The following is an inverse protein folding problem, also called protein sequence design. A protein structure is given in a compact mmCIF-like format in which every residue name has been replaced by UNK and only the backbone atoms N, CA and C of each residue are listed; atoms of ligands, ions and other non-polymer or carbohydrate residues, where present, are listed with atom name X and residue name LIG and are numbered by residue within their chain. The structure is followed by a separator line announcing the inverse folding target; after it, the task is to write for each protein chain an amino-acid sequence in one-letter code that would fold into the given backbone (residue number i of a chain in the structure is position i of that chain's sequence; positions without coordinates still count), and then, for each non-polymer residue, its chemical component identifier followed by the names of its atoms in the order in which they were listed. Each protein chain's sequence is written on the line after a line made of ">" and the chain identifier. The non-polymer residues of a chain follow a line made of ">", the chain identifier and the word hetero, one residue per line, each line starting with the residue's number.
data_IF_007775547157
#
_entry.id   IF_007775547157
#
_cell.length_a   1.000
_cell.length_b   1.000
_cell.length_c   1.000
_cell.angle_alpha   90.00
_cell.angle_beta   90.00
_cell.angle_gamma   90.00
#
_symmetry.space_group_name_H-M   'P 1'
#
loop_
_entity.id
_entity.type
_entity.pdbx_description
1 polymer ?
#
# COMPACT_ATOMS: atom_id res chain seq x y z
N UNK A 1 -19.81 5.32 -14.48
CA UNK A 1 -18.44 4.18 -15.65
C UNK A 1 -17.74 3.77 -14.36
N UNK A 2 -17.78 2.37 -14.35
CA UNK A 2 -17.11 1.34 -13.33
C UNK A 2 -15.68 0.89 -14.24
N UNK A 3 -14.63 0.94 -13.57
CA UNK A 3 -13.66 0.75 -13.61
C UNK A 3 -12.83 -0.73 -13.01
N UNK A 4 -13.06 -1.46 -14.26
CA UNK A 4 -12.60 -2.83 -13.98
C UNK A 4 -11.32 -3.03 -13.27
N UNK A 5 -11.41 -4.15 -12.05
CA UNK A 5 -9.86 -4.11 -11.30
C UNK A 5 -9.36 -5.35 -11.51
N UNK A 6 -9.10 -5.96 -12.28
CA UNK A 6 -8.45 -7.20 -13.21
C UNK A 6 -7.51 -7.31 -12.33
N UNK A 7 -6.25 -6.99 -11.52
CA UNK A 7 -5.20 -7.49 -11.02
C UNK A 7 -5.57 -7.46 -9.39
N UNK A 8 -6.34 -7.23 -8.48
CA UNK A 8 -6.94 -7.44 -7.78
C UNK A 8 -7.94 -8.54 -8.12
N UNK A 9 -8.86 -8.76 -8.64
CA UNK A 9 -9.42 -10.09 -8.63
C UNK A 9 -9.20 -11.30 -9.01
N UNK A 10 -8.08 -11.11 -9.70
CA UNK A 10 -6.86 -12.05 -9.77
C UNK A 10 -6.03 -13.12 -9.00
N UNK A 11 -5.87 -11.81 -7.86
CA UNK A 11 -5.14 -12.09 -6.83
C UNK A 11 -6.03 -12.92 -5.81
N UNK A 12 -7.65 -12.55 -5.73
CA UNK A 12 -8.47 -12.53 -4.69
C UNK A 12 -9.09 -14.15 -5.42
N UNK A 13 -9.04 -14.78 -6.87
CA UNK A 13 -9.60 -15.59 -7.52
C UNK A 13 -8.33 -16.68 -7.08
N UNK A 14 -6.93 -15.73 -7.01
CA UNK A 14 -5.94 -17.11 -6.50
C UNK A 14 -5.84 -17.50 -5.45
N UNK A 15 -5.90 -16.79 -4.59
CA UNK A 15 -6.19 -16.68 -3.01
C UNK A 15 -7.13 -17.96 -3.12
N UNK A 16 -8.71 -17.47 -3.16
CA UNK A 16 -9.77 -18.70 -2.99
C UNK A 16 -9.06 -19.93 -3.79
N UNK A 17 -8.27 -20.01 -4.38
CA UNK A 17 -8.10 -21.37 -4.82
C UNK A 17 -7.30 -22.72 -4.22
N UNK A 18 -6.40 -21.32 -2.79
CA UNK A 18 -5.34 -22.27 -2.48
C UNK A 18 -6.00 -21.83 -0.57
N UNK A 19 -6.87 -21.05 -0.29
CA UNK A 19 -7.75 -20.68 0.64
C UNK A 19 -8.69 -21.15 0.98
N UNK A 20 -9.63 -21.58 2.42
CA UNK A 20 -10.51 -21.81 2.36
C UNK A 20 -11.45 -20.46 2.68
N UNK A 21 -10.36 -19.59 2.95
CA UNK A 21 -11.12 -17.93 3.95
C UNK A 21 -9.93 -17.15 3.03
N UNK A 22 -10.24 -16.07 1.80
CA UNK A 22 -9.63 -14.79 2.09
C UNK A 22 -10.28 -13.60 2.72
N UNK A 23 -9.35 -12.85 3.00
CA UNK A 23 -9.53 -11.27 3.67
C UNK A 23 -9.00 -10.00 2.88
N UNK A 24 -10.23 -9.37 1.98
CA UNK A 24 -9.91 -8.34 1.07
C UNK A 24 -10.13 -7.32 1.78
N UNK A 25 -8.43 -6.35 2.42
CA UNK A 25 -8.60 -5.70 2.94
C UNK A 25 -8.19 -4.43 2.34
N UNK A 26 -8.93 -3.34 3.04
CA UNK A 26 -8.20 -1.70 2.39
C UNK A 26 -9.15 -0.87 3.01
N UNK A 27 -8.85 0.69 2.62
CA UNK A 27 -9.35 1.65 3.32
C UNK A 27 -10.87 1.94 2.73
N UNK A 28 -11.58 2.73 3.64
CA UNK A 28 -13.15 2.28 3.69
C UNK A 28 -13.23 3.11 2.26
N UNK A 29 -14.17 2.97 1.30
CA UNK A 29 -14.46 3.51 0.09
C UNK A 29 -13.77 3.49 -1.24
N UNK A 30 -12.46 2.64 -0.50
CA UNK A 30 -11.87 1.91 -1.60
C UNK A 30 -12.47 1.06 -3.04
N UNK A 31 -13.54 0.64 -2.62
CA UNK A 31 -14.39 -0.32 -3.51
C UNK A 31 -14.43 -1.77 -3.40
N UNK A 32 -13.94 -2.34 -2.07
CA UNK A 32 -13.72 -3.69 -1.93
C UNK A 32 -15.44 -4.14 -2.22
N UNK A 33 -16.39 -3.55 -1.85
CA UNK A 33 -17.83 -4.02 -2.15
C UNK A 33 -18.15 -4.21 -3.44
N UNK A 34 -17.51 -3.19 -4.14
CA UNK A 34 -17.98 -3.59 -5.43
C UNK A 34 -17.39 -4.41 -6.31
N UNK A 35 -16.04 -4.50 -6.21
CA UNK A 35 -15.16 -5.85 -6.38
C UNK A 35 -15.59 -7.09 -6.19
N UNK A 36 -16.21 -7.27 -5.23
CA UNK A 36 -16.98 -8.45 -4.61
C UNK A 36 -18.08 -8.79 -5.10
N UNK A 37 -19.22 -7.72 -5.53
CA UNK A 37 -20.01 -8.09 -6.21
C UNK A 37 -19.66 -8.53 -7.36
N UNK A 38 -18.45 -7.82 -8.10
CA UNK A 38 -18.34 -7.67 -9.87
C UNK A 38 -18.40 -9.34 -9.73
N UNK A 39 -17.13 -9.79 -8.77
CA UNK A 39 -16.38 -11.72 -8.87
C UNK A 39 -17.67 -12.32 -8.10
N UNK A 40 -18.72 -12.38 -7.31
CA UNK A 40 -19.35 -13.31 -6.35
C UNK A 40 -20.21 -13.69 -7.52
N UNK A 41 -20.71 -13.22 -8.37
CA UNK A 41 -21.71 -13.76 -9.54
C UNK A 41 -23.15 -13.98 -8.84
N UNK A 42 -24.10 -14.02 -9.51
CA UNK A 42 -25.42 -14.47 -8.55
C UNK A 42 -25.99 -15.53 -7.83
N UNK A 43 -24.97 -16.61 -7.50
CA UNK A 43 -24.94 -17.66 -6.77
C UNK A 43 -24.18 -17.31 -5.53
N UNK A 44 -23.57 -16.57 -5.46
CA UNK A 44 -22.98 -16.11 -4.21
C UNK A 44 -24.32 -15.92 -3.16
N UNK A 45 -23.96 -15.84 -2.02
CA UNK A 45 -24.49 -15.62 -0.40
C UNK A 45 -23.68 -14.55 -0.67
N UNK A 46 -24.50 -13.34 0.35
CA UNK A 46 -23.87 -12.13 0.78
C UNK A 46 -24.40 -11.72 1.90
N UNK A 47 -23.78 -10.85 2.71
CA UNK A 47 -24.11 -10.33 4.34
C UNK A 47 -22.87 -9.30 4.57
N UNK A 48 -24.35 -8.28 4.41
CA UNK A 48 -23.44 -6.76 4.72
C UNK A 48 -23.69 -6.93 6.56
N UNK A 49 -22.89 -6.72 7.01
CA UNK A 49 -22.68 -6.61 8.67
C UNK A 49 -23.14 -4.80 9.00
N UNK A 50 -23.35 -4.13 7.95
CA UNK A 50 -23.67 -2.73 8.18
C UNK A 50 -25.31 -2.56 8.55
N UNK A 51 -25.95 -3.63 7.75
CA UNK A 51 -27.10 -4.40 7.49
C UNK A 51 -28.18 -4.45 8.94
N UNK A 52 -28.70 -3.86 9.51
CA UNK A 52 -29.49 -4.63 10.49
C UNK A 52 -30.22 -5.98 10.26
N UNK A 53 -30.56 -6.35 8.86
CA UNK A 53 -31.58 -7.90 8.95
C UNK A 53 -30.41 -8.43 8.52
N UNK A 54 -28.81 -8.23 7.64
CA UNK A 54 -28.11 -9.19 8.18
C UNK A 54 -27.61 -9.46 9.63
N UNK A 55 -27.00 -8.67 10.22
CA UNK A 55 -26.93 -8.75 11.18
C UNK A 55 -27.24 -9.54 12.13
N UNK A 56 -29.25 -9.28 12.05
CA UNK A 56 -29.72 -10.40 12.73
C UNK A 56 -29.54 -11.53 12.34
N UNK A 57 -30.06 -12.02 11.01
CA UNK A 57 -29.48 -13.41 10.26
C UNK A 57 -28.15 -14.02 10.84
N UNK A 58 -27.30 -13.38 10.94
CA UNK A 58 -25.75 -13.52 11.46
C UNK A 58 -25.71 -13.82 13.16
N UNK A 59 -26.84 -12.96 13.75
CA UNK A 59 -26.75 -13.64 15.18
C UNK A 59 -27.04 -15.36 15.76
N UNK A 60 -27.46 -15.36 14.15
CA UNK A 60 -27.83 -16.98 14.40
C UNK A 60 -26.65 -17.93 13.11
N UNK A 61 -25.41 -17.50 13.30
CA UNK A 61 -24.29 -17.52 12.60
C UNK A 61 -24.52 -19.25 12.38
N UNK A 62 -24.44 -20.40 13.14
CA UNK A 62 -23.77 -21.40 13.16
C UNK A 62 -25.18 -21.84 12.01
N UNK A 63 -25.99 -21.51 11.92
CA UNK A 63 -27.56 -21.92 11.55
C UNK A 63 -27.75 -21.58 9.84
N UNK A 64 -27.20 -20.16 10.35
CA UNK A 64 -27.55 -19.55 8.60
C UNK A 64 -26.22 -19.98 8.16
N UNK A 65 -24.79 -20.47 8.59
CA UNK A 65 -23.71 -20.37 7.46
C UNK A 65 -23.70 -21.56 7.25
N UNK A 66 -23.77 -22.90 8.04
CA UNK A 66 -23.28 -24.13 8.01
C UNK A 66 -23.91 -24.78 6.83
N UNK A 67 -25.51 -24.50 6.10
CA UNK A 67 -25.92 -25.45 5.34
C UNK A 67 -25.72 -24.52 3.76
N UNK A 68 -24.67 -23.33 3.29
CA UNK A 68 -24.61 -22.65 2.46
C UNK A 68 -23.02 -23.47 1.63
N UNK A 69 -22.98 -23.14 0.27
CA UNK A 69 -22.12 -23.95 -0.54
C UNK A 69 -21.47 -22.85 -1.54
N UNK A 70 -20.53 -22.87 -1.88
CA UNK A 70 -19.95 -22.46 -2.85
C UNK A 70 -19.25 -20.83 -2.24
N UNK A 71 -19.30 -19.59 -2.69
CA UNK A 71 -19.02 -18.27 -2.18
C UNK A 71 -19.85 -17.78 -1.10
N UNK A 72 -19.35 -17.56 -0.25
CA UNK A 72 -19.92 -16.31 1.03
C UNK A 72 -19.31 -15.23 0.81
N UNK A 73 -19.58 -14.28 0.77
CA UNK A 73 -18.75 -12.62 0.73
C UNK A 73 -19.67 -11.92 2.17
N UNK A 74 -18.56 -12.20 3.24
CA UNK A 74 -19.15 -10.93 4.38
C UNK A 74 -18.48 -10.05 4.35
N UNK A 75 -19.44 -8.59 4.61
CA UNK A 75 -18.87 -6.98 4.02
C UNK A 75 -18.72 -6.71 5.70
N UNK A 76 -17.42 -5.71 5.73
CA UNK A 76 -17.13 -5.47 7.18
C UNK A 76 -17.48 -6.39 8.29
N UNK A 77 -16.40 -7.18 8.08
CA UNK A 77 -16.46 -8.46 9.07
C UNK A 77 -15.91 -8.01 10.71
N UNK A 78 -15.89 -6.63 10.48
CA UNK A 78 -15.23 -6.48 11.64
C UNK A 78 -16.40 -6.14 13.28
N UNK A 79 -17.48 -5.97 12.24
CA UNK A 79 -18.68 -5.90 13.52
C UNK A 79 -19.07 -6.74 13.99
N UNK A 80 -18.74 -7.88 13.47
CA UNK A 80 -19.01 -9.25 14.48
C UNK A 80 -17.71 -10.16 14.29
N UNK A 81 -16.92 -9.86 15.03
CA UNK A 81 -15.56 -10.47 15.61
C UNK A 81 -16.04 -12.03 15.63
N UNK A 82 -17.50 -12.56 16.83
CA UNK A 82 -17.47 -13.54 17.01
C UNK A 82 -17.74 -14.77 15.92
N UNK A 83 -17.78 -14.26 14.76
CA UNK A 83 -17.56 -14.94 13.74
C UNK A 83 -16.81 -16.10 13.29
N UNK A 84 -15.20 -14.97 13.91
CA UNK A 84 -14.10 -15.87 13.40
C UNK A 84 -13.79 -17.21 13.74
N UNK A 85 -14.23 -17.85 15.35
CA UNK A 85 -14.10 -19.05 15.62
C UNK A 85 -15.20 -20.42 14.61
N UNK A 86 -16.57 -19.44 14.45
CA UNK A 86 -17.11 -20.47 13.60
C UNK A 86 -16.68 -20.43 12.03
N UNK A 87 -16.04 -19.61 11.73
CA UNK A 87 -15.76 -19.78 10.47
C UNK A 87 -14.56 -20.46 10.52
N UNK A 88 -14.08 -20.88 11.29
CA UNK A 88 -12.47 -21.37 11.10
C UNK A 88 -12.92 -23.10 11.51
N UNK A 89 -14.28 -23.37 12.33
CA UNK A 89 -14.82 -24.82 12.18
C UNK A 89 -15.35 -24.77 10.56
N UNK A 90 -15.80 -24.21 9.81
CA UNK A 90 -16.20 -24.19 8.72
C UNK A 90 -15.05 -23.92 7.44
N UNK A 91 -14.44 -23.67 7.86
CA UNK A 91 -13.27 -23.86 6.55
C UNK A 91 -12.42 -24.94 7.05
N UNK A 92 -12.73 -25.88 8.23
CA UNK A 92 -11.28 -26.85 8.41
C UNK A 92 -12.93 -28.32 8.05
N UNK A 93 -13.63 -27.99 7.17
CA UNK A 93 -14.65 -29.37 7.17
C UNK A 93 -14.28 -29.84 6.15
N UNK A 94 -14.41 -31.18 5.94
CA UNK A 94 -13.80 -31.70 4.44
C UNK A 94 -14.83 -32.69 3.69
N UNK A 95 -14.94 -32.88 2.57
CA UNK A 95 -14.71 -31.80 1.16
C UNK A 95 -15.13 -29.89 1.58
N UNK A 96 -14.05 -29.19 1.33
CA UNK A 96 -14.65 -27.82 1.40
C UNK A 96 -15.07 -27.74 0.37
N UNK A 97 -16.56 -27.15 1.27
CA UNK A 97 -18.46 -27.43 0.46
C UNK A 97 -18.34 -25.47 -0.02
N UNK A 98 -17.68 -24.73 0.79
CA UNK A 98 -17.67 -22.90 0.74
C UNK A 98 -16.76 -22.23 0.87
N UNK A 99 -16.42 -21.39 0.13
CA UNK A 99 -15.04 -20.45 0.43
C UNK A 99 -15.45 -18.90 0.88
N UNK A 100 -14.89 -18.44 1.87
CA UNK A 100 -15.56 -17.33 2.44
C UNK A 100 -14.56 -16.24 2.38
N UNK A 101 -15.25 -14.85 1.53
CA UNK A 101 -14.31 -13.55 1.29
C UNK A 101 -15.04 -12.75 2.12
N UNK A 102 -14.24 -12.52 2.86
CA UNK A 102 -14.69 -11.74 3.77
C UNK A 102 -14.23 -9.97 3.37
N UNK A 103 -15.04 -9.07 3.63
CA UNK A 103 -14.32 -7.30 3.59
C UNK A 103 -13.93 -7.23 4.90
N UNK A 104 -13.14 -6.36 4.52
CA UNK A 104 -13.40 -5.60 6.08
C UNK A 104 -12.43 -4.11 5.81
N UNK A 105 -12.54 -2.81 6.68
CA UNK A 105 -11.81 -2.22 6.52
C UNK A 105 -10.43 -2.36 7.30
N UNK A 106 -9.16 -2.11 6.85
CA UNK A 106 -8.12 -2.31 7.50
C UNK A 106 -8.27 -1.89 8.91
N UNK A 107 -8.17 -2.28 10.08
CA UNK A 107 -7.79 -2.08 11.14
C UNK A 107 -7.07 -3.13 12.04
N UNK A 108 -5.94 -2.81 12.55
CA UNK A 108 -4.95 -3.56 13.51
C UNK A 108 -5.97 -4.26 14.19
N UNK A 109 -6.99 -4.61 15.13
CA UNK A 109 -7.69 -5.33 15.42
C UNK A 109 -8.37 -6.55 14.51
N UNK A 110 -8.79 -6.23 13.27
CA UNK A 110 -9.09 -7.17 12.63
C UNK A 110 -8.02 -8.23 12.02
N UNK A 111 -7.08 -7.54 11.58
CA UNK A 111 -5.66 -8.12 11.03
C UNK A 111 -5.01 -9.42 12.34
N UNK A 112 -5.39 -8.81 13.69
CA UNK A 112 -4.84 -9.50 14.35
C UNK A 112 -5.48 -10.54 14.98
N UNK A 113 -7.16 -10.30 15.29
CA UNK A 113 -8.49 -11.33 15.69
C UNK A 113 -8.37 -11.98 14.65
N UNK A 114 -8.56 -11.88 13.47
CA UNK A 114 -8.39 -12.76 12.67
C UNK A 114 -7.50 -13.70 12.38
N UNK A 115 -6.31 -13.01 12.13
CA UNK A 115 -4.65 -13.65 11.94
C UNK A 115 -4.21 -14.73 13.32
N UNK A 116 -4.82 -14.66 14.01
CA UNK A 116 -4.60 -15.39 15.95
C UNK A 116 -5.67 -16.86 15.17
N UNK A 117 -7.00 -15.99 15.33
CA UNK A 117 -8.37 -17.67 14.96
C UNK A 117 -7.84 -18.23 13.78
N UNK A 118 -8.38 -17.51 12.72
CA UNK A 118 -7.38 -17.98 11.31
C UNK A 118 -6.39 -18.83 10.97
N UNK A 119 -5.51 -18.65 11.37
CA UNK A 119 -3.68 -19.01 11.53
C UNK A 119 -3.88 -20.43 10.61
N UNK A 120 -3.43 -20.34 9.01
CA UNK A 120 -2.98 -21.41 7.76
C UNK A 120 -4.71 -21.46 7.30
N UNK A 121 -5.35 -20.48 7.75
CA UNK A 121 -6.75 -20.86 6.55
C UNK A 121 -7.09 -19.06 5.60
N UNK A 122 -6.80 -18.54 6.20
CA UNK A 122 -6.91 -17.26 6.03
C UNK A 122 -5.87 -16.39 5.00
N UNK A 123 -6.29 -16.26 3.53
CA UNK A 123 -4.80 -15.45 2.75
C UNK A 123 -5.21 -13.89 2.96
N UNK A 124 -4.60 -12.96 3.13
CA UNK A 124 -5.17 -11.60 3.13
C UNK A 124 -4.76 -10.66 1.80
N UNK A 125 -5.64 -10.15 0.65
CA UNK A 125 -5.36 -9.50 -0.28
C UNK A 125 -5.30 -7.95 -0.34
N UNK A 126 -4.72 -7.42 0.19
CA UNK A 126 -4.12 -5.52 0.15
C UNK A 126 -5.08 -5.29 -1.10
N UNK A 127 -5.97 -4.16 -0.58
CA UNK A 127 -6.94 -3.36 -1.66
C UNK A 127 -6.38 -2.05 -1.58
N UNK A 128 -6.64 -0.97 -2.40
CA UNK A 128 -6.09 0.53 -2.67
C UNK A 128 -7.10 1.48 -3.58
N UNK A 129 -7.51 2.33 -3.22
CA UNK A 129 -7.83 2.98 -4.47
C UNK A 129 -7.24 2.60 -6.33
N UNK A 130 -7.64 3.07 -6.99
CA UNK A 130 -7.19 2.81 -8.09
C UNK A 130 -5.78 3.39 -8.34
N UNK A 131 -4.97 2.28 -9.52
CA UNK A 131 -3.58 2.62 -9.92
C UNK A 131 -3.55 2.33 -11.43
N UNK A 132 -2.51 2.84 -12.14
CA UNK A 132 -2.33 3.06 -13.66
C UNK A 132 -2.87 2.24 -14.23
N UNK A 133 -2.15 1.12 -13.67
CA UNK A 133 -2.79 -0.25 -14.43
C UNK A 133 -4.08 -0.72 -14.82
N UNK A 134 -5.10 -0.16 -14.04
CA UNK A 134 -6.25 -0.01 -14.08
C UNK A 134 -7.08 1.31 -14.83
N UNK A 135 -6.31 2.71 -15.07
CA UNK A 135 -6.97 3.69 -15.03
C UNK A 135 -6.32 4.38 -16.28
N UNK A 136 -5.15 3.78 -16.91
CA UNK A 136 -4.17 3.64 -18.08
C UNK A 136 -3.27 5.18 -17.99
N UNK A 137 -2.27 4.86 -18.34
CA UNK A 137 -1.21 5.97 -18.23
C UNK A 137 -1.61 7.74 -18.68
N UNK A 138 -2.46 7.19 -19.96
CA UNK A 138 -3.64 8.76 -20.00
C UNK A 138 -3.87 9.15 -18.92
N UNK A 139 -4.41 8.58 -17.81
CA UNK A 139 -5.04 9.45 -16.74
C UNK A 139 -4.01 9.62 -15.44
N UNK A 140 -2.42 9.70 -15.93
CA UNK A 140 -1.72 9.44 -15.25
C UNK A 140 -1.49 11.12 -13.99
N UNK A 141 -1.98 12.48 -14.95
CA UNK A 141 -1.58 13.36 -14.34
C UNK A 141 -3.28 13.38 -13.11
N UNK A 142 -4.47 13.24 -13.64
CA UNK A 142 -5.58 12.88 -12.73
C UNK A 142 -5.18 12.06 -12.02
N UNK A 143 -4.94 11.19 -11.68
CA UNK A 143 -4.57 10.09 -10.96
C UNK A 143 -3.79 10.50 -9.62
N UNK A 144 -2.56 11.00 -10.26
CA UNK A 144 -1.44 11.86 -9.26
C UNK A 144 -2.66 12.95 -8.62
N UNK A 145 -3.19 13.81 -8.99
CA UNK A 145 -3.75 14.68 -8.37
C UNK A 145 -4.56 14.36 -7.65
N UNK A 146 -5.54 13.43 -8.31
CA UNK A 146 -6.68 13.25 -7.24
C UNK A 146 -7.07 12.20 -6.51
N UNK A 147 -5.38 11.48 -6.46
CA UNK A 147 -5.52 10.00 -5.66
C UNK A 147 -6.21 9.27 -6.54
N UNK A 148 -6.41 8.31 -5.81
CA UNK A 148 -6.97 6.65 -5.99
C UNK A 148 -8.14 6.25 -5.63
N UNK A 149 -8.63 6.76 -4.52
CA UNK A 149 -10.05 7.02 -4.60
C UNK A 149 -11.17 6.72 -5.17
N UNK A 150 -12.02 6.12 -5.78
CA UNK A 150 -12.96 5.99 -6.79
C UNK A 150 -13.65 7.58 -7.67
N UNK A 151 -14.49 8.10 -5.96
CA UNK A 151 -15.63 9.03 -6.06
C UNK A 151 -14.32 10.03 -6.41
N UNK A 152 -13.04 9.83 -6.03
CA UNK A 152 -12.38 11.60 -6.25
C UNK A 152 -11.83 11.15 -7.80
N UNK A 153 -11.90 10.44 -7.96
CA UNK A 153 -10.47 9.81 -9.32
C UNK A 153 -11.93 9.95 -10.20
N UNK A 154 -12.95 9.56 -10.39
CA UNK A 154 -14.68 9.69 -11.15
C UNK A 154 -15.19 11.16 -10.88
N UNK A 155 -14.83 11.71 -10.10
CA UNK A 155 -15.31 12.99 -10.25
C UNK A 155 -15.43 13.75 -11.09
N UNK A 156 -16.30 14.58 -11.49
CA UNK A 156 -16.93 15.59 -13.32
C UNK A 156 -15.43 16.42 -12.90
N UNK A 157 -15.42 17.11 -12.50
CA UNK A 157 -13.99 17.78 -12.47
C UNK A 157 -12.98 17.98 -10.88
N UNK A 158 -12.32 18.47 -10.78
CA UNK A 158 -10.96 18.68 -9.89
C UNK A 158 -11.64 19.22 -8.31
N UNK A 159 -12.60 20.86 -8.91
CA UNK A 159 -13.43 21.18 -7.89
C UNK A 159 -13.88 19.74 -7.09
N UNK A 160 -14.89 19.17 -7.87
CA UNK A 160 -15.78 18.36 -6.86
C UNK A 160 -15.35 16.90 -6.58
N UNK A 161 -13.81 16.82 -7.12
CA UNK A 161 -13.08 16.02 -6.11
C UNK A 161 -12.74 16.27 -5.35
N UNK A 162 -11.86 17.83 -4.61
CA UNK A 162 -11.56 18.34 -3.87
C UNK A 162 -12.58 18.15 -2.62
N UNK A 163 -13.92 18.49 -3.03
CA UNK A 163 -14.92 18.71 -2.05
C UNK A 163 -15.25 17.05 -1.56
N UNK A 164 -15.01 16.00 -2.34
CA UNK A 164 -15.37 14.69 -1.76
C UNK A 164 -13.91 13.68 -0.91
N UNK A 165 -12.69 14.40 -1.42
CA UNK A 165 -11.71 14.48 -0.50
C UNK A 165 -11.39 14.96 1.27
N UNK A 166 -11.86 16.59 0.79
CA UNK A 166 -12.13 17.08 2.46
C UNK A 166 -13.30 16.74 2.87
N UNK A 167 -14.59 16.71 2.36
CA UNK A 167 -14.89 15.42 3.08
C UNK A 167 -15.01 14.09 3.80
N UNK A 168 -14.55 13.42 3.03
CA UNK A 168 -14.26 11.77 3.51
C UNK A 168 -13.02 12.15 4.60
N UNK A 169 -11.58 12.83 4.09
CA UNK A 169 -10.83 13.62 5.92
C UNK A 169 -11.82 13.57 6.79
N UNK A 170 -12.61 14.90 6.91
CA UNK A 170 -13.55 14.88 7.89
C UNK A 170 -14.70 13.53 8.53
N UNK A 171 -15.16 13.19 7.74
CA UNK A 171 -15.59 11.93 7.74
C UNK A 171 -15.04 10.38 8.54
N UNK A 172 -13.53 10.31 7.97
CA UNK A 172 -13.02 9.67 8.93
C UNK A 172 -12.20 9.86 9.75
N UNK A 173 -12.03 10.84 10.18
CA UNK A 173 -11.43 11.86 11.74
C UNK A 173 -12.53 11.57 12.47
N UNK A 174 -14.26 11.68 12.24
CA UNK A 174 -14.49 11.75 13.10
C UNK A 174 -15.97 10.43 13.38
N UNK A 175 -15.86 9.60 12.36
CA UNK A 175 -16.51 8.26 12.38
C UNK A 175 -15.55 7.29 12.81
N UNK A 176 -14.70 7.16 11.42
CA UNK A 176 -14.37 5.91 11.02
C UNK A 176 -13.22 5.38 11.92
N UNK A 177 -12.18 6.60 12.44
CA UNK A 177 -11.11 6.02 13.67
C UNK A 177 -11.63 5.97 14.91
N UNK A 178 -12.38 6.23 15.04
CA UNK A 178 -13.09 5.83 16.78
C UNK A 178 -13.92 4.29 16.35
N UNK A 179 -14.10 3.86 15.39
CA UNK A 179 -14.04 2.11 15.17
C UNK A 179 -13.24 1.62 15.27
N UNK A 180 -11.65 2.16 15.34
CA UNK A 180 -10.37 1.33 15.58
C UNK A 180 -10.45 1.65 17.44
N UNK A 181 -11.11 1.82 18.29
CA UNK A 181 -11.11 2.08 19.39
C UNK A 181 -10.33 3.28 20.10
N UNK A 182 -10.08 4.06 19.33
CA UNK A 182 -9.32 5.55 19.33
C UNK A 182 -10.06 6.82 19.69
N UNK A 183 -10.11 6.82 21.59
CA UNK A 183 -10.80 8.08 22.18
C UNK A 183 -9.75 9.15 21.65
N UNK A 184 -9.42 9.59 20.92
CA UNK A 184 -9.06 10.99 19.96
C UNK A 184 -10.04 12.04 20.13
N UNK A 185 -9.98 12.92 20.00
CA UNK A 185 -10.37 14.52 19.90
C UNK A 185 -10.11 14.65 17.91
N UNK A 186 -11.19 14.80 17.17
CA UNK A 186 -11.02 14.71 15.58
C UNK A 186 -10.46 15.73 15.50
N UNK A 187 -10.00 16.94 15.66
CA UNK A 187 -9.11 18.49 15.82
C UNK A 187 -7.73 17.90 15.94
N UNK A 188 -7.49 17.44 16.89
CA UNK A 188 -6.35 16.78 17.31
C UNK A 188 -5.84 15.75 15.81
N UNK A 189 -6.62 15.11 15.65
CA UNK A 189 -6.23 13.70 14.61
C UNK A 189 -5.97 14.50 13.63
N UNK A 190 -6.95 15.75 12.91
CA UNK A 190 -6.78 16.14 12.30
C UNK A 190 -5.88 17.38 11.73
N UNK A 191 -5.41 18.08 13.16
CA UNK A 191 -4.03 18.48 13.04
C UNK A 191 -3.17 17.99 12.84
N UNK A 192 -2.48 16.70 13.24
CA UNK A 192 -1.26 15.77 13.22
C UNK A 192 -1.67 15.36 11.83
N UNK A 193 -2.63 14.82 11.50
CA UNK A 193 -2.88 14.36 9.71
C UNK A 193 -2.19 15.25 8.60
N UNK A 194 -2.52 16.68 8.94
CA UNK A 194 -1.90 17.76 8.06
C UNK A 194 -0.50 18.02 8.49
N UNK A 195 -0.43 18.04 9.35
CA UNK A 195 0.99 17.95 10.51
C UNK A 195 2.07 16.76 9.16
N UNK A 196 1.45 15.56 9.37
CA UNK A 196 2.01 14.48 8.57
C UNK A 196 1.90 14.78 7.08
N UNK A 197 0.61 15.19 6.35
CA UNK A 197 1.32 15.92 5.08
C UNK A 197 1.95 16.74 4.60
N UNK A 198 2.43 17.83 5.26
CA UNK A 198 3.70 18.67 5.50
C UNK A 198 5.01 17.76 5.56
N UNK A 199 4.64 16.42 6.35
CA UNK A 199 6.24 16.17 6.72
C UNK A 199 5.58 14.48 5.74
N UNK A 200 5.22 14.56 4.24
CA UNK A 200 5.53 13.10 3.79
C UNK A 200 6.99 13.37 3.20
N UNK A 201 7.26 12.06 2.83
CA UNK A 201 8.09 11.86 2.08
C UNK A 201 10.07 12.14 3.21
N UNK A 202 9.65 12.45 4.34
CA UNK A 202 10.75 12.63 5.91
C UNK A 202 10.60 11.50 6.45
N UNK A 203 12.05 11.34 7.34
CA UNK A 203 12.22 10.64 7.93
C UNK A 203 11.79 10.93 9.41
N UNK A 204 11.01 10.15 9.86
CA UNK A 204 9.76 10.68 11.52
C UNK A 204 10.85 11.09 12.65
N UNK A 205 10.23 12.04 12.94
CA UNK A 205 10.50 12.56 14.05
C UNK A 205 9.16 12.78 15.03
N UNK A 206 8.93 11.35 16.06
CA UNK A 206 8.26 11.67 17.29
C UNK A 206 8.25 12.81 17.76
N UNK A 207 9.42 13.41 18.32
CA UNK A 207 9.60 14.84 19.16
C UNK A 207 9.05 15.80 18.79
N UNK A 208 9.59 16.09 17.19
CA UNK A 208 9.41 17.28 16.58
C UNK A 208 7.80 17.70 16.76
N UNK A 209 7.12 16.64 16.15
CA UNK A 209 5.67 16.79 16.14
C UNK A 209 5.06 17.04 17.37
N UNK A 210 5.13 16.07 18.14
CA UNK A 210 4.93 15.62 19.84
C UNK A 210 5.00 17.00 20.32
N UNK A 211 6.09 18.19 20.28
CA UNK A 211 6.51 19.67 20.63
C UNK A 211 5.03 20.46 20.15
N UNK A 212 5.02 20.20 18.71
CA UNK A 212 3.80 20.93 18.22
C UNK A 212 2.75 21.21 18.50
N UNK A 213 2.00 19.48 18.93
CA UNK A 213 0.85 19.33 19.41
C UNK A 213 0.51 19.36 20.74
N UNK A 214 1.69 19.52 21.80
CA UNK A 214 1.68 19.64 23.31
C UNK A 214 1.32 18.22 23.60
N UNK A 215 1.87 16.96 23.01
CA UNK A 215 1.60 16.00 23.35
C UNK A 215 2.68 15.13 23.80
N UNK A 216 2.56 13.78 24.13
CA UNK A 216 3.59 12.87 24.25
C UNK A 216 4.31 11.83 23.27
N UNK A 217 5.49 12.03 23.22
CA UNK A 217 6.13 11.44 21.99
C UNK A 217 5.15 9.53 21.66
N UNK A 218 5.22 9.35 22.96
CA UNK A 218 4.66 8.24 22.85
C UNK A 218 2.93 7.76 22.43
N UNK A 219 1.87 9.29 22.41
CA UNK A 219 0.89 9.28 21.85
C UNK A 219 0.78 9.39 20.55
N UNK A 220 1.45 10.38 19.91
CA UNK A 220 1.75 10.68 18.86
C UNK A 220 2.26 9.81 18.16
N UNK A 221 3.13 8.94 18.15
CA UNK A 221 3.85 7.54 17.61
C UNK A 221 2.53 6.80 17.63
N UNK A 222 1.99 6.43 18.84
CA UNK A 222 0.17 5.78 19.04
C UNK A 222 -0.69 6.00 17.56
N UNK A 223 -1.15 7.59 17.00
CA UNK A 223 -1.86 8.14 16.41
C UNK A 223 -1.17 7.83 14.94
N UNK A 224 0.48 7.86 14.55
CA UNK A 224 0.51 7.23 13.66
C UNK A 224 0.76 6.11 13.17
N UNK A 225 0.73 5.23 14.14
CA UNK A 225 0.08 3.38 13.95
C UNK A 225 -1.39 3.48 13.66
N UNK A 226 -2.13 4.02 14.24
CA UNK A 226 -3.32 4.12 14.12
C UNK A 226 -3.66 4.13 12.74
N UNK A 227 -3.02 5.86 12.08
CA UNK A 227 -3.38 6.18 10.66
C UNK A 227 -2.78 5.02 9.71
N UNK A 228 -1.34 4.00 10.12
CA UNK A 228 -0.68 3.09 9.24
C UNK A 228 -1.92 1.91 9.25
N UNK A 229 -2.07 1.33 10.31
CA UNK A 229 -3.15 0.48 10.34
C UNK A 229 -4.09 0.73 9.28
N UNK A 230 -4.85 2.04 9.08
CA UNK A 230 -6.12 2.10 8.37
C UNK A 230 -5.70 2.37 7.16
N UNK A 231 -4.63 2.02 6.82
CA UNK A 231 -3.91 2.09 5.81
C UNK A 231 -4.09 3.57 4.97
N UNK A 232 -4.07 4.74 6.07
CA UNK A 232 -3.40 6.02 5.50
C UNK A 232 -2.47 6.46 4.89
N UNK A 233 -0.95 6.00 5.78
CA UNK A 233 -0.10 6.85 6.16
C UNK A 233 0.67 5.04 5.56
N UNK A 234 1.96 5.78 5.43
CA UNK A 234 2.71 4.47 5.12
C UNK A 234 4.14 4.69 5.64
N UNK A 235 4.37 4.13 6.66
CA UNK A 235 5.98 3.96 7.86
C UNK A 235 6.92 2.56 7.02
N UNK A 236 7.69 3.69 5.62
CA UNK A 236 8.62 2.95 5.08
C UNK A 236 9.79 2.64 6.15
N UNK A 237 10.18 1.55 5.76
CA UNK A 237 11.34 1.17 7.03
C UNK A 237 12.62 1.59 6.63
N UNK A 238 13.70 2.07 7.03
CA UNK A 238 14.76 1.83 6.65
C UNK A 238 15.89 0.73 6.61
N UNK A 239 16.92 0.36 5.61
CA UNK A 239 17.78 -0.77 5.39
C UNK A 239 18.70 -0.38 6.21
N UNK A 240 19.07 -1.44 6.99
CA UNK A 240 20.41 -1.61 7.43
C UNK A 240 21.72 -2.23 7.28
N UNK A 241 22.62 -2.04 6.23
CA UNK A 241 23.45 -2.88 5.83
C UNK A 241 24.57 -2.78 6.70
N UNK A 242 25.28 -3.62 6.91
CA UNK A 242 26.04 -4.22 7.92
C UNK A 242 27.83 -3.31 7.27
N UNK A 243 27.67 -1.95 7.31
CA UNK A 243 28.86 -1.77 7.05
C UNK A 243 29.59 -0.74 8.04
N UNK A 244 29.53 -0.76 9.16
CA UNK A 244 30.12 -0.17 10.46
C UNK A 244 30.11 1.21 10.29
N UNK A 245 28.86 1.65 9.49
CA UNK A 245 28.69 3.40 9.12
C UNK A 245 26.89 3.63 9.74
N UNK A 246 27.40 4.38 11.13
CA UNK A 246 25.69 4.67 11.48
C UNK A 246 25.05 4.91 10.56
N UNK A 247 23.54 4.75 10.66
CA UNK A 247 22.89 4.56 10.21
C UNK A 247 21.45 4.75 10.34
N UNK A 248 20.23 5.73 9.62
CA UNK A 248 19.38 6.42 10.58
C UNK A 248 18.17 5.12 10.22
N UNK A 249 17.78 6.13 11.70
CA UNK A 249 16.94 4.23 12.37
C UNK A 249 15.06 4.50 12.31
N UNK A 250 14.77 5.87 11.98
CA UNK A 250 13.65 5.80 11.64
C UNK A 250 13.05 5.73 10.34
N UNK A 251 12.06 5.18 10.46
CA UNK A 251 10.59 5.31 9.17
C UNK A 251 10.47 6.68 8.49
N UNK A 252 10.60 6.58 7.04
CA UNK A 252 10.13 7.71 6.39
C UNK A 252 8.59 7.75 6.37
N UNK A 253 7.63 8.67 6.11
CA UNK A 253 6.60 8.69 6.40
C UNK A 253 5.95 9.24 4.84
N UNK A 254 4.60 8.47 4.47
CA UNK A 254 4.49 8.88 3.12
C UNK A 254 2.44 9.05 3.52
N UNK A 255 2.06 9.69 3.19
CA UNK A 255 0.64 9.68 3.01
C UNK A 255 -0.06 8.52 1.52
N UNK A 256 -0.78 7.49 1.83
CA UNK A 256 -0.46 6.42 1.05
C UNK A 256 -1.45 6.76 -0.56
N UNK A 257 -2.29 7.72 -0.16
CA UNK A 257 -2.82 8.24 -1.75
C UNK A 257 -2.57 9.96 -2.00
N UNK A 258 -2.37 9.88 -2.92
CA UNK A 258 -1.87 11.72 -3.46
C UNK A 258 -2.62 12.59 -3.39
N UNK A 259 -4.56 12.18 -3.32
CA UNK A 259 -5.14 13.04 -3.47
C UNK A 259 -5.17 13.18 -2.16
N UNK A 260 -5.33 12.25 -0.87
CA UNK A 260 -5.65 12.99 0.23
C UNK A 260 -4.53 14.23 0.41
N UNK A 261 -2.96 13.47 0.04
CA UNK A 261 -2.25 14.71 0.77
C UNK A 261 -2.59 15.68 0.17
N UNK A 262 -2.92 15.70 -1.28
CA UNK A 262 -3.18 16.96 -1.61
C UNK A 262 -4.28 18.09 -1.39
N UNK A 263 -5.32 17.48 -0.48
CA UNK A 263 -6.28 17.72 0.05
C UNK A 263 -6.19 18.43 1.42
N UNK A 264 -5.19 17.53 2.45
CA UNK A 264 -4.59 18.05 3.24
C UNK A 264 -3.66 19.01 3.21
N UNK A 265 -3.07 19.27 2.24
CA UNK A 265 -1.93 20.17 1.46
C UNK A 265 -2.76 21.73 0.99
N UNK A 266 -4.13 21.84 1.24
CA UNK A 266 -5.14 22.80 0.35
C UNK A 266 -4.74 22.78 -1.45
N UNK A 267 -4.57 21.68 -1.71
CA UNK A 267 -3.92 21.46 -3.34
C UNK A 267 -5.30 21.45 -3.78
N UNK A 268 -5.59 21.80 -4.98
CA UNK A 268 -7.12 21.65 -5.24
C UNK A 268 -6.98 21.60 -7.12
N UNK A 269 -5.82 22.37 -7.78
CA UNK A 269 -5.89 22.08 -8.90
C UNK A 269 -3.93 21.49 -9.79
N UNK A 270 -3.99 21.09 -10.81
CA UNK A 270 -2.86 20.44 -10.96
C UNK A 270 -1.87 21.80 -11.25
N UNK A 271 -2.33 23.16 -11.91
CA UNK A 271 -1.09 24.03 -11.65
C UNK A 271 -0.74 24.50 -10.17
N UNK A 272 -1.81 24.45 -9.12
CA UNK A 272 -1.33 24.65 -7.97
C UNK A 272 -0.55 23.49 -7.33
N UNK A 273 -0.04 22.34 -8.08
CA UNK A 273 0.48 21.40 -7.75
C UNK A 273 1.83 21.70 -7.81
N UNK A 274 1.77 21.97 -9.15
CA UNK A 274 3.08 22.22 -9.60
C UNK A 274 3.76 23.56 -9.39
N UNK A 275 3.14 24.04 -8.41
CA UNK A 275 3.71 25.45 -7.74
C UNK A 275 4.12 25.25 -6.43
N UNK A 276 3.70 24.03 -6.05
CA UNK A 276 3.53 23.53 -4.37
C UNK A 276 5.29 23.17 -3.86
N UNK A 277 5.47 23.32 -2.95
CA UNK A 277 7.22 23.13 -2.31
C UNK A 277 7.17 21.52 -1.84
N UNK A 278 6.06 20.81 -2.01
CA UNK A 278 6.12 19.29 -1.85
C UNK A 278 5.84 18.73 -3.04
N UNK A 279 5.65 19.29 -4.30
CA UNK A 279 5.65 18.15 -5.58
C UNK A 279 6.54 17.29 -5.73
N UNK A 280 7.63 17.59 -5.36
CA UNK A 280 8.78 16.36 -5.98
C UNK A 280 8.63 15.53 -4.58
N UNK A 281 8.00 15.87 -3.70
CA UNK A 281 7.78 14.79 -2.23
C UNK A 281 6.71 13.98 -2.69
N UNK A 282 5.25 14.69 -3.34
CA UNK A 282 4.47 14.17 -3.51
C UNK A 282 4.47 13.31 -4.71
N UNK A 283 5.21 13.66 -5.74
CA UNK A 283 5.79 12.59 -6.72
C UNK A 283 6.28 11.57 -6.08
N UNK A 284 7.18 11.61 -5.38
CA UNK A 284 8.01 10.16 -5.01
C UNK A 284 7.15 9.76 -4.26
N UNK A 285 5.99 10.16 -3.38
CA UNK A 285 4.98 9.14 -2.54
C UNK A 285 4.45 8.07 -3.32
N UNK A 286 3.69 8.84 -4.79
CA UNK A 286 2.94 8.48 -5.68
C UNK A 286 3.41 7.21 -6.31
N UNK A 287 5.13 7.27 -6.60
CA UNK A 287 5.79 6.45 -7.45
C UNK A 287 6.31 5.17 -6.57
N UNK A 288 6.42 5.58 -5.02
CA UNK A 288 6.67 4.76 -4.13
C UNK A 288 5.46 3.20 -4.37
N UNK A 289 4.04 4.16 -3.90
CA UNK A 289 3.15 3.44 -3.88
C UNK A 289 2.32 2.44 -4.91
N UNK A 290 2.90 3.13 -5.86
CA UNK A 290 2.72 2.35 -7.36
C UNK A 290 3.32 1.37 -7.71
N UNK A 291 5.19 1.47 -7.64
CA UNK A 291 5.75 0.02 -7.02
C UNK A 291 5.27 -0.94 -6.08
N UNK A 292 5.33 -0.44 -4.84
CA UNK A 292 4.50 -1.34 -3.67
C UNK A 292 3.11 -2.02 -3.85
N UNK A 293 2.78 -1.55 -4.72
CA UNK A 293 1.55 -1.74 -5.27
C UNK A 293 1.63 -3.59 -6.48
N UNK A 294 2.57 -3.18 -7.12
CA UNK A 294 3.37 -4.48 -7.44
C UNK A 294 3.87 -5.11 -7.08
N UNK A 295 5.03 -4.90 -6.32
CA UNK A 295 6.34 -5.60 -5.65
C UNK A 295 5.74 -6.40 -4.46
N UNK A 296 5.14 -5.72 -3.79
CA UNK A 296 4.93 -6.22 -2.75
C UNK A 296 5.60 -5.08 -1.61
N UNK A 297 5.06 -5.25 -0.13
CA UNK A 297 5.68 -3.89 0.35
C UNK A 297 6.53 -4.74 1.26
N UNK A 298 6.99 -6.09 2.02
CA UNK A 298 6.66 -6.93 2.93
C UNK A 298 8.69 -6.77 2.99
N UNK A 299 9.40 -6.49 1.78
CA UNK A 299 11.04 -6.38 1.72
C UNK A 299 10.91 -5.21 0.94
N UNK A 300 10.42 -4.14 1.27
CA UNK A 300 10.58 -2.56 0.87
C UNK A 300 10.97 -2.01 2.28
N UNK A 301 12.78 -0.93 1.65
CA UNK A 301 12.77 -0.34 2.30
C UNK A 301 13.29 1.06 2.02
N UNK A 302 13.41 2.31 2.47
CA UNK A 302 14.19 2.71 2.03
C UNK A 302 15.47 3.01 2.65
N UNK A 303 16.76 3.78 2.12
CA UNK A 303 18.24 3.46 2.88
C UNK A 303 18.94 5.27 2.92
N UNK A 304 19.14 5.53 4.09
CA UNK A 304 20.29 7.08 4.39
C UNK A 304 20.96 6.78 4.91
N UNK A 305 21.90 7.52 4.81
CA UNK A 305 23.39 7.55 5.70
C UNK A 305 22.98 9.09 6.60
N UNK A 306 23.82 9.64 7.93
CA UNK A 306 23.73 10.84 8.03
C UNK A 306 24.51 11.26 7.60
N UNK A 307 25.07 11.40 6.95
CA UNK A 307 26.06 11.90 5.86
C UNK A 307 25.18 12.65 4.51
N UNK A 308 24.29 12.33 4.75
CA UNK A 308 23.04 12.38 3.58
C UNK A 308 23.18 11.88 2.64
N UNK A 309 23.32 11.30 2.17
CA UNK A 309 23.28 9.89 0.72
C UNK A 309 21.91 9.03 1.21
N UNK A 310 21.25 9.36 -0.03
CA UNK A 310 19.87 8.52 0.50
C UNK A 310 19.31 7.80 -0.60
N UNK A 311 18.64 6.75 -0.46
CA UNK A 311 17.83 6.42 -2.07
C UNK A 311 16.83 6.02 -1.04
N UNK A 312 15.60 6.45 -2.17
CA UNK A 312 14.31 6.34 -2.11
C UNK A 312 13.38 5.33 -1.83
N UNK A 313 13.75 4.32 -2.58
CA UNK A 313 13.32 3.12 -2.13
C UNK A 313 13.86 1.53 -2.91
N UNK A 314 14.58 0.84 -1.57
CA UNK A 314 15.17 -0.52 -2.13
C UNK A 314 14.09 -1.47 -2.33
N UNK A 315 14.22 -2.46 -2.84
CA UNK A 315 13.07 -3.57 -3.04
C UNK A 315 13.96 -4.80 -3.06
N UNK A 316 13.98 -5.85 -2.80
CA UNK A 316 14.47 -7.32 -2.91
C UNK A 316 13.44 -7.84 -3.86
N UNK A 317 13.67 -8.54 -5.33
CA UNK A 317 12.63 -8.56 -6.78
C UNK A 317 13.45 -10.67 -6.60
N UNK A 318 13.23 -11.24 -6.59
CA UNK A 318 13.76 -12.37 -6.69
C UNK A 318 15.12 -12.45 -6.53
N UNK A 319 15.58 -12.13 -4.94
CA UNK A 319 16.90 -12.12 -4.68
C UNK A 319 17.91 -11.24 -4.83
N UNK A 320 17.52 -10.45 -6.10
CA UNK A 320 18.03 -9.42 -6.85
C UNK A 320 17.77 -7.90 -5.06
N UNK A 321 19.19 -6.59 -5.53
CA UNK A 321 18.45 -5.72 -4.70
C UNK A 321 18.51 -4.98 -6.16
N UNK A 322 17.25 -4.04 -6.14
CA UNK A 322 16.49 -3.28 -7.09
C UNK A 322 16.70 -2.08 -6.19
N UNK A 323 17.24 -1.08 -7.19
CA UNK A 323 17.16 0.60 -6.08
C UNK A 323 16.32 1.62 -7.13
N UNK A 324 15.60 2.23 -6.47
CA UNK A 324 14.78 2.58 -7.10
C UNK A 324 15.11 4.46 -6.54
N UNK A 325 14.98 5.17 -7.18
CA UNK A 325 15.16 6.87 -7.05
C UNK A 325 14.14 7.69 -7.73
N UNK A 326 13.45 8.51 -7.32
CA UNK A 326 12.37 9.03 -7.77
C UNK A 326 12.99 10.78 -7.94
N UNK A 327 12.22 11.34 -8.91
CA UNK A 327 12.73 12.71 -9.13
C UNK A 327 11.67 13.36 -10.21
N UNK A 328 11.51 14.28 -9.58
CA UNK A 328 10.22 15.34 -10.58
C UNK A 328 11.01 16.27 -11.14
N UNK A 329 11.58 15.75 -12.25
CA UNK A 329 12.22 17.15 -12.98
C UNK A 329 12.47 16.60 -14.58
N UNK A 330 12.93 17.22 -15.61
CA UNK A 330 12.50 16.90 -17.19
C UNK A 330 13.71 15.96 -17.70
N UNK A 331 14.79 15.63 -16.96
CA UNK A 331 16.12 15.66 -17.74
C UNK A 331 16.85 14.81 -16.03
N UNK A 332 16.73 13.65 -15.90
CA UNK A 332 17.32 13.44 -14.19
C UNK A 332 18.61 13.09 -14.94
N UNK A 333 19.75 13.51 -13.54
CA UNK A 333 21.38 13.23 -13.47
C UNK A 333 21.16 12.32 -12.70
N UNK A 334 22.91 11.75 -12.44
CA UNK A 334 23.20 10.79 -12.01
C UNK A 334 24.24 11.78 -10.53
N UNK A 335 23.52 11.22 -9.34
CA UNK A 335 23.91 12.08 -8.18
C UNK A 335 25.50 11.10 -7.41
N UNK A 336 25.81 12.13 -6.57
CA UNK A 336 26.38 11.24 -5.42
C UNK A 336 26.06 10.19 -5.03
N UNK A 337 24.62 10.77 -3.96
CA UNK A 337 24.09 10.24 -3.32
C UNK A 337 24.00 8.42 -4.07
N UNK A 338 22.78 8.45 -5.48
CA UNK A 338 23.33 7.62 -6.15
C UNK A 338 24.58 7.15 -6.73
N UNK A 339 25.33 7.02 -6.66
CA UNK A 339 26.88 6.36 -6.83
C UNK A 339 26.97 6.00 -5.45
N UNK A 340 26.86 6.33 -4.39
CA UNK A 340 27.23 5.88 -2.73
C UNK A 340 25.80 4.57 -2.74
N UNK A 341 24.96 4.95 -2.56
CA UNK A 341 23.94 3.88 -2.61
C UNK A 341 24.22 2.71 -3.18
N UNK A 342 24.48 2.36 -4.61
CA UNK A 342 24.76 1.75 -5.45
C UNK A 342 25.85 0.86 -5.05
N UNK A 343 26.99 1.54 -4.74
CA UNK A 343 28.40 0.97 -4.12
C UNK A 343 27.93 0.35 -2.63
N UNK A 344 27.22 0.80 -1.43
CA UNK A 344 26.92 0.31 -0.37
C UNK A 344 26.11 -0.58 0.03
N UNK A 345 25.20 -0.08 -1.22
CA UNK A 345 23.97 -1.67 -0.81
C UNK A 345 24.26 -2.36 -1.81
N UNK A 346 25.50 -2.52 -2.76
CA UNK A 346 25.68 -3.37 -3.82
C UNK A 346 24.14 -3.96 -4.65
N UNK A 347 24.01 -2.51 -5.03
CA UNK A 347 22.44 -2.64 -6.19
C UNK A 347 22.53 -3.71 -7.63
N UNK A 348 21.85 -4.20 -7.87
CA UNK A 348 21.93 -4.88 -9.04
C UNK A 348 21.30 -3.93 -10.05
N UNK A 349 20.30 -3.40 -9.71
CA UNK A 349 19.82 -2.47 -11.01
C UNK A 349 19.47 -1.04 -9.85
N UNK A 350 19.85 0.06 -10.43
CA UNK A 350 19.11 1.23 -9.94
C UNK A 350 18.49 2.01 -11.22
N UNK A 351 16.86 1.98 -10.52
CA UNK A 351 16.18 2.91 -11.79
C UNK A 351 15.82 4.15 -11.31
N UNK A 352 16.11 5.39 -12.33
CA UNK A 352 15.27 6.38 -11.94
C UNK A 352 14.45 6.64 -12.46
N UNK A 353 12.98 7.08 -11.74
CA UNK A 353 11.58 7.38 -12.68
C UNK A 353 11.01 8.48 -12.38
N UNK A 354 10.76 9.35 -13.34
CA UNK A 354 10.49 10.61 -13.62
C UNK A 354 9.62 10.80 -14.47
N UNK A 355 8.77 12.25 -14.55
CA UNK A 355 7.43 12.27 -15.08
C UNK A 355 7.74 12.55 -16.69
N UNK A 356 8.67 12.50 -17.23
CA UNK A 356 9.10 12.46 -18.50
C UNK A 356 8.16 11.45 -19.58
N UNK A 357 9.10 11.47 -21.09
CA UNK A 357 7.95 10.34 -21.99
C UNK A 357 9.00 9.67 -22.31
N UNK A 358 10.48 9.30 -22.00
CA UNK A 358 11.04 8.90 -22.89
C UNK A 358 11.85 7.69 -21.78
N UNK A 359 11.69 6.52 -21.70
CA UNK A 359 12.90 5.63 -21.15
C UNK A 359 14.34 5.82 -21.93
N UNK A 360 15.73 5.41 -21.11
CA UNK A 360 16.95 5.90 -21.67
C UNK A 360 17.89 4.92 -20.55
N UNK A 361 19.01 4.30 -21.16
CA UNK A 361 19.63 3.71 -20.24
C UNK A 361 20.62 4.96 -19.98
N UNK A 362 21.63 5.15 -18.85
CA UNK A 362 22.27 6.10 -18.49
C UNK A 362 23.55 5.23 -18.09
N UNK A 363 23.48 4.04 -17.90
CA UNK A 363 24.66 2.95 -17.98
C UNK A 363 24.27 1.53 -17.90
N UNK A 364 24.57 1.00 -17.73
CA UNK A 364 24.30 -1.18 -17.88
C UNK A 364 23.31 -1.11 -16.29
N UNK A 365 23.62 -0.54 -15.85
CA UNK A 365 23.16 -0.76 -14.26
C UNK A 365 22.50 0.82 -13.91
N UNK A 366 22.14 1.50 -14.37
CA UNK A 366 21.52 3.00 -14.25
C UNK A 366 20.18 3.06 -15.18
N UNK A 367 19.37 2.96 -15.24
CA UNK A 367 18.01 3.51 -16.11
C UNK A 367 17.38 4.09 -15.49
N UNK A 368 16.73 5.40 -16.52
CA UNK A 368 15.89 5.96 -16.42
C UNK A 368 14.33 5.97 -17.04
N UNK A 369 13.68 5.73 -16.53
CA UNK A 369 11.95 4.84 -16.65
C UNK A 369 11.22 6.27 -16.58
N UNK A 370 10.43 6.48 -17.69
CA UNK A 370 8.77 7.15 -17.59
C UNK A 370 8.11 6.35 -17.01
N UNK A 371 7.56 7.49 -16.26
CA UNK A 371 6.16 7.02 -15.42
C UNK A 371 5.02 6.50 -15.80
N UNK A 372 4.82 6.66 -17.34
CA UNK A 372 4.55 5.44 -18.67
C UNK A 372 4.93 4.31 -18.27
N UNK A 373 6.06 4.17 -18.76
CA UNK A 373 7.15 2.57 -19.01
C UNK A 373 7.06 2.12 -17.53
N UNK A 374 6.66 2.14 -16.77
CA UNK A 374 7.14 1.80 -15.14
C UNK A 374 6.80 0.42 -15.05
N UNK A 375 5.61 0.24 -15.38
CA UNK A 375 4.85 -1.44 -15.38
C UNK A 375 5.37 -2.37 -16.41
N UNK A 376 5.85 -1.73 -17.41
CA UNK A 376 6.55 -3.17 -18.41
C UNK A 376 8.03 -3.23 -17.80
N UNK A 377 8.86 -2.14 -17.49
CA UNK A 377 9.86 -2.28 -16.15
C UNK A 377 9.55 -3.17 -15.18
N UNK A 378 8.83 -2.79 -14.61
CA UNK A 378 8.44 -3.83 -13.27
C UNK A 378 8.18 -5.15 -13.73
N UNK A 379 7.23 -4.91 -14.41
CA UNK A 379 6.80 -7.13 -15.42
C UNK A 379 8.50 -7.83 -15.85
N UNK A 380 9.13 -6.73 -16.34
CA UNK A 380 10.85 -7.41 -16.50
C UNK A 380 11.53 -7.77 -15.56
N UNK A 381 11.26 -6.87 -14.39
CA UNK A 381 11.78 -7.22 -12.91
C UNK A 381 11.24 -8.72 -12.57
N UNK A 382 10.15 -8.47 -12.61
CA UNK A 382 9.30 -10.13 -11.85
C UNK A 382 9.20 -11.38 -12.88
N UNK A 383 9.52 -10.83 -13.92
CA UNK A 383 9.42 -12.23 -14.92
C UNK A 383 10.85 -12.77 -14.93
N UNK A 384 12.15 -11.79 -14.91
CA UNK A 384 13.32 -11.91 -14.92
C UNK A 384 13.56 -13.57 -13.83
N UNK A 385 14.23 -14.56 -14.91
CA UNK A 385 14.68 -15.81 -13.85
C UNK A 385 15.86 -15.52 -13.02
N UNK A 386 15.87 -16.09 -11.64
CA UNK A 386 16.92 -15.70 -10.59
C UNK A 386 18.51 -16.18 -10.57
N UNK A 387 19.48 -15.39 -11.26
CA UNK A 387 20.59 -15.81 -11.93
C UNK A 387 20.78 -16.49 -10.17
N UNK A 388 21.46 -17.56 -10.56
CA UNK A 388 22.01 -18.42 -9.09
C UNK A 388 22.99 -17.49 -9.65
N UNK A 389 24.44 -17.52 -8.59
CA UNK A 389 25.69 -17.37 -8.82
C UNK A 389 26.19 -18.54 -9.17
N UNK A 390 26.99 -18.25 -10.44
CA UNK A 390 27.44 -19.46 -10.82
C UNK A 390 28.45 -19.61 -10.39
N UNK A 391 28.74 -21.17 -9.96
CA UNK A 391 29.34 -21.77 -9.30
C UNK A 391 30.89 -21.77 -9.87
N UNK A 392 31.59 -20.98 -9.17
CA UNK A 392 33.46 -20.65 -10.04
C UNK A 392 33.90 -22.03 -10.26
N UNK A 393 34.42 -22.26 -11.71
CA UNK A 393 35.42 -23.36 -11.99
C UNK A 393 36.08 -23.82 -11.00
N UNK A 394 36.27 -24.95 -10.41
CA UNK A 394 37.42 -25.61 -9.57
C UNK A 394 38.41 -25.11 -10.50
N UNK A 395 39.99 -24.69 -9.79
CA UNK A 395 40.99 -24.82 -10.48
C UNK A 395 41.33 -26.16 -10.81
N UNK A 396 42.10 -26.43 -11.94
CA UNK A 396 42.69 -28.17 -12.25
C UNK A 396 43.44 -28.40 -11.17
N UNK A 397 43.44 -30.10 -10.81
CA UNK A 397 44.32 -30.16 -9.86
C UNK A 397 45.66 -30.62 -10.44
N UNK A 398 46.05 -29.79 -10.22
CA UNK A 398 48.04 -30.32 -10.67
C UNK A 398 47.93 -31.99 -10.12
N UNK A 399 48.19 -32.50 -10.82
CA UNK A 399 48.71 -34.23 -10.78
C UNK A 399 50.54 -33.84 -10.88
N UNK A 400 50.75 -34.24 -9.67
CA UNK A 400 52.15 -34.32 -9.26
C UNK A 400 52.63 -35.38 -9.41
N UNK A 401 53.90 -35.80 -10.35
CA UNK A 401 54.73 -36.69 -10.35
C UNK A 401 55.62 -37.24 -9.37
#
# INVERSE_FOLDING_TARGET
>A
MNIGRPGVEDRVRAALRHNPIVALIGPRQCGKSTLARAMAGPRAHRFDLESPVDLARLSQAQTTLSPLRGLVVIDEVQFQPALFPLLRVLADRRPIRTRFLLLGSASPDLIRGSAETLAGRVAFVPMAGFDLTEVGTTALRRLWLRGGFPRAFLAANDEVSKRWRDDFVQTFLERDIRKFGVEVPAPVLRRLWTMLAHYHGQIWNASELARSLGEAHTTVKRHLDILSGALMVRQLQPWFENLGKRQVKAPKVYLRDSGMLHALLGVSTFATLEAHPKVGASWEGFVIEHILRRTGDRDAYFWATPSGAELDLLVFIRGRRIGFEVKYSDAPRPTKSMAIARQDLKLDELIVVYPGEQSYALRDDLTVVAMRDLDTQLDRLLRARSQTPGRKPKPPTTATR
#
